data_IF_044070817071
#
_entry.id   IF_044070817071
#
_cell.length_a   1.000
_cell.length_b   1.000
_cell.length_c   1.000
_cell.angle_alpha   90.00
_cell.angle_beta   90.00
_cell.angle_gamma   90.00
#
_symmetry.space_group_name_H-M   'P 1'
#
loop_
_entity.id
_entity.type
_entity.pdbx_description
1 polymer ?
#
# COMPACT_ATOMS: atom_id res chain seq x y z
N UNK A 1 3.22 4.32 -16.94
CA UNK A 1 2.32 3.32 -16.84
C UNK A 1 0.90 3.58 -16.80
N UNK A 2 0.26 2.13 -16.80
CA UNK A 2 -1.22 2.19 -17.04
C UNK A 2 -1.72 2.18 -15.64
N UNK A 3 -2.93 2.75 -15.39
CA UNK A 3 -3.17 2.18 -13.78
C UNK A 3 -4.14 0.70 -13.51
N UNK A 4 -3.97 -0.18 -15.22
CA UNK A 4 -4.51 -1.59 -14.52
C UNK A 4 -2.57 -1.86 -14.15
N UNK A 5 -1.93 -1.87 -14.65
CA UNK A 5 -0.50 -2.05 -14.44
C UNK A 5 -0.38 -1.71 -12.96
N UNK A 6 -0.53 -0.55 -12.50
CA UNK A 6 0.04 0.09 -11.13
C UNK A 6 -0.99 -0.96 -10.45
N UNK A 7 -1.83 -1.33 -10.02
CA UNK A 7 -3.18 -2.08 -9.56
C UNK A 7 -2.63 -3.65 -9.52
N UNK A 8 -2.18 -3.79 -11.00
CA UNK A 8 -1.45 -4.95 -10.27
C UNK A 8 0.23 -5.74 -9.86
N UNK A 9 0.88 -4.39 -9.76
CA UNK A 9 1.73 -4.38 -9.01
C UNK A 9 1.58 -4.34 -7.73
N UNK A 10 0.65 -3.69 -7.66
CA UNK A 10 0.34 -3.33 -6.07
C UNK A 10 -0.21 -4.47 -5.49
N UNK A 11 -1.28 -5.19 -6.06
CA UNK A 11 -1.55 -6.24 -5.51
C UNK A 11 -0.76 -7.14 -5.54
N UNK A 12 0.38 -7.22 -6.44
CA UNK A 12 1.15 -8.73 -6.10
C UNK A 12 2.31 -7.99 -5.28
N UNK A 13 2.57 -7.28 -4.57
CA UNK A 13 3.50 -6.89 -3.68
C UNK A 13 2.53 -6.12 -2.22
N UNK A 14 1.05 -6.66 -2.49
CA UNK A 14 0.08 -6.73 -1.19
C UNK A 14 0.50 -8.28 -0.95
N UNK A 15 -0.03 -9.16 -2.06
CA UNK A 15 0.44 -10.44 -1.76
C UNK A 15 1.73 -11.14 -1.69
N UNK A 16 2.71 -10.53 -2.10
CA UNK A 16 4.37 -11.00 -1.71
C UNK A 16 4.94 -10.54 0.15
N UNK A 17 4.09 -9.67 0.68
CA UNK A 17 4.39 -9.14 2.00
C UNK A 17 2.64 -9.47 2.59
N UNK A 18 2.18 -10.68 2.96
CA UNK A 18 0.74 -10.78 2.94
C UNK A 18 1.35 -10.76 4.77
N UNK A 19 0.00 -9.87 4.88
CA UNK A 19 -0.38 -9.77 6.58
C UNK A 19 -0.78 -10.75 7.09
N UNK A 20 -0.69 -11.07 8.21
CA UNK A 20 -1.17 -12.47 9.59
C UNK A 20 -2.82 -12.13 9.43
N UNK A 21 -3.33 -11.17 9.11
CA UNK A 21 -4.92 -11.08 9.40
C UNK A 21 -5.19 -10.27 7.85
N UNK A 22 -6.17 -10.47 7.46
CA UNK A 22 -6.48 -9.71 6.38
C UNK A 22 -8.13 -9.69 6.37
N UNK A 23 -9.07 -8.39 6.04
CA UNK A 23 -10.76 -8.38 6.08
C UNK A 23 -11.06 -7.59 4.97
N UNK A 24 -11.72 -8.20 4.09
CA UNK A 24 -12.14 -7.43 3.13
C UNK A 24 -13.57 -6.41 2.91
N UNK A 25 -13.57 -5.17 2.63
CA UNK A 25 -14.88 -4.43 3.17
C UNK A 25 -14.84 -3.69 1.66
N UNK A 26 -16.27 -3.96 0.85
CA UNK A 26 -16.37 -3.45 -0.36
C UNK A 26 -15.25 -3.35 -1.57
N UNK A 27 -13.92 -4.19 -1.31
CA UNK A 27 -13.35 -4.18 -2.49
C UNK A 27 -11.71 -3.98 -1.36
N UNK A 28 -12.06 -2.65 -0.39
CA UNK A 28 -10.63 -2.60 0.12
C UNK A 28 -10.28 -3.74 1.27
N UNK A 29 -8.95 -3.88 1.26
CA UNK A 29 -8.27 -4.71 1.96
C UNK A 29 -7.42 -4.33 3.47
N UNK A 30 -8.31 -4.65 4.53
CA UNK A 30 -7.51 -3.90 5.87
C UNK A 30 -6.77 -5.24 6.31
N UNK A 31 -5.26 -4.96 6.21
CA UNK A 31 -4.20 -5.49 6.69
C UNK A 31 -3.35 -5.39 7.97
N UNK A 32 -3.31 -6.43 8.62
CA UNK A 32 -2.65 -6.12 10.04
C UNK A 32 -1.91 -7.64 10.40
N UNK A 33 -0.55 -6.89 10.61
CA UNK A 33 0.57 -7.72 11.33
C UNK A 33 1.20 -6.91 12.20
N UNK A 34 0.68 -6.91 13.16
CA UNK A 34 1.09 -6.57 14.57
C UNK A 34 2.12 -5.03 14.19
N UNK A 35 1.84 -4.41 13.55
CA UNK A 35 2.29 -2.91 13.50
C UNK A 35 3.85 -3.30 13.21
N UNK A 36 4.44 -4.13 12.65
CA UNK A 36 5.71 -4.72 12.13
C UNK A 36 6.13 -3.50 10.70
N UNK A 37 5.16 -3.66 9.35
CA UNK A 37 5.45 -2.96 8.53
C UNK A 37 4.74 -1.71 8.03
N UNK A 38 4.43 -0.80 7.39
CA UNK A 38 3.47 -0.26 6.64
C UNK A 38 2.75 -0.54 5.45
N UNK A 39 3.48 -1.70 4.90
CA UNK A 39 2.70 -1.96 3.95
C UNK A 39 1.62 -3.57 4.18
N UNK A 40 2.05 -3.89 5.41
CA UNK A 40 1.12 -4.96 5.83
C UNK A 40 -0.04 -4.56 7.38
N UNK A 41 0.83 -3.36 7.60
CA UNK A 41 -0.61 -2.14 8.18
C UNK A 41 -0.79 -1.23 8.16
N UNK A 42 -2.04 -1.27 6.84
CA UNK A 42 -2.12 -0.20 6.23
C UNK A 42 -4.18 -1.18 5.53
N UNK A 43 -4.76 -0.13 5.21
CA UNK A 43 -5.50 -0.43 4.03
C UNK A 43 -4.90 -0.24 2.74
N UNK A 44 -5.17 -1.06 2.02
CA UNK A 44 -5.14 -1.15 0.67
C UNK A 44 -6.62 -1.07 0.21
N UNK A 45 -6.56 -0.08 -0.46
CA UNK A 45 -7.99 0.84 -1.48
C UNK A 45 -8.10 0.65 -3.00
N UNK A 46 -6.69 -0.41 -3.30
CA UNK A 46 -6.14 -0.44 -4.95
C UNK A 46 -7.50 -1.62 -5.81
N UNK A 47 -8.19 -2.00 -4.72
CA UNK A 47 -9.21 -3.74 -5.09
C UNK A 47 -10.50 -2.63 -5.76
N UNK A 48 -10.93 -2.44 -7.10
CA UNK A 48 -11.98 -2.74 -7.76
C UNK A 48 -13.39 -4.00 -7.30
N UNK A 49 -13.76 -3.22 -5.88
CA UNK A 49 -15.03 -3.89 -5.76
C UNK A 49 -16.37 -3.24 -5.83
N UNK A 50 -16.98 -3.74 -5.35
CA UNK A 50 -18.75 -3.13 -5.46
C UNK A 50 -18.73 -2.21 -4.22
N UNK A 51 -19.25 -1.00 -4.78
CA UNK A 51 -19.71 -0.11 -3.81
C UNK A 51 -20.78 -0.36 -3.25
N UNK A 52 -20.83 -1.43 -2.12
CA UNK A 52 -22.03 -1.82 -1.40
C UNK A 52 -22.55 -0.98 -0.60
N UNK A 53 -21.98 -0.47 0.65
CA UNK A 53 -21.68 0.62 1.82
C UNK A 53 -20.82 2.06 1.15
N UNK A 54 -21.50 2.88 2.04
CA UNK A 54 -21.19 4.26 1.58
C UNK A 54 -19.46 3.90 1.64
N UNK A 55 -18.99 5.65 1.31
CA UNK A 55 -17.59 5.83 1.60
C UNK A 55 -17.00 6.00 3.31
N UNK A 56 -18.19 6.92 3.62
CA UNK A 56 -18.06 6.99 5.02
C UNK A 56 -17.93 5.82 6.11
N UNK A 57 -18.70 5.24 5.68
CA UNK A 57 -19.09 3.57 6.20
C UNK A 57 -17.77 3.14 6.43
N UNK A 58 -16.98 2.86 5.49
CA UNK A 58 -15.86 2.51 4.98
C UNK A 58 -14.39 2.33 5.60
N UNK A 59 -14.67 3.99 5.55
CA UNK A 59 -13.73 4.66 6.56
C UNK A 59 -13.80 4.36 7.92
N UNK A 60 -14.71 4.29 8.72
CA UNK A 60 -15.07 4.16 9.77
C UNK A 60 -14.88 2.92 10.09
N UNK A 61 -15.60 2.15 9.12
CA UNK A 61 -14.63 0.23 9.77
C UNK A 61 -13.42 0.15 9.45
N UNK A 62 -12.86 0.92 8.73
CA UNK A 62 -11.28 0.89 8.63
C UNK A 62 -11.01 1.35 9.90
N UNK A 63 -11.19 2.60 10.42
CA UNK A 63 -10.66 3.06 12.03
C UNK A 63 -11.14 2.21 12.67
N UNK A 64 -12.56 1.69 12.77
CA UNK A 64 -12.50 0.82 14.05
C UNK A 64 -11.61 -0.50 14.23
N UNK A 65 -11.35 -1.18 12.82
CA UNK A 65 -10.26 -2.08 12.72
C UNK A 65 -8.94 -1.61 13.70
N UNK A 66 -8.33 -0.90 12.94
CA UNK A 66 -7.34 -0.40 13.75
C UNK A 66 -7.02 0.05 15.30
N UNK A 67 -7.92 0.82 15.72
CA UNK A 67 -8.56 1.26 16.98
C UNK A 67 -8.39 -0.06 17.99
N UNK A 68 -9.59 -0.80 17.82
CA UNK A 68 -9.29 -2.25 18.48
C UNK A 68 -8.26 -2.35 18.21
N UNK A 69 -7.27 -2.29 18.04
CA UNK A 69 -5.65 -3.07 17.79
C UNK A 69 -4.33 -1.63 18.61
N UNK A 70 -5.58 -0.89 18.93
CA UNK A 70 -4.40 0.59 19.90
C UNK A 70 -3.57 0.75 18.02
N UNK A 71 -3.69 0.96 17.12
CA UNK A 71 -2.94 1.12 15.82
C UNK A 71 -3.76 2.50 15.66
N UNK A 72 -2.63 3.20 14.84
CA UNK A 72 -3.02 4.13 13.82
C UNK A 72 -3.80 4.01 12.59
N UNK A 73 -4.75 4.06 12.00
CA UNK A 73 -5.46 3.86 10.71
C UNK A 73 -4.32 4.69 9.58
N UNK A 74 -4.12 3.44 8.58
CA UNK A 74 -3.13 4.31 7.72
C UNK A 74 -3.93 3.63 6.55
N UNK A 75 -3.61 4.37 5.23
CA UNK A 75 -4.21 3.85 3.62
C UNK A 75 -3.40 4.21 2.89
N UNK A 76 -2.90 3.05 2.01
CA UNK A 76 -2.06 2.88 0.67
C UNK A 76 -2.77 3.56 -0.32
N UNK A 77 -2.23 4.89 -0.86
CA UNK A 77 -2.88 5.57 -1.48
C UNK A 77 -1.59 5.46 -2.92
N UNK A 78 -2.30 5.27 -3.82
CA UNK A 78 -1.71 5.64 -5.17
C UNK A 78 -2.47 5.82 -6.46
N UNK A 79 -1.66 5.76 -7.79
CA UNK A 79 -2.70 7.07 -8.83
C UNK A 79 -3.97 5.58 -9.27
N UNK A 80 -4.03 4.19 -8.99
CA UNK A 80 -4.61 3.67 -9.07
C UNK A 80 -6.09 3.03 -7.90
N UNK A 81 -5.95 4.14 -6.67
CA UNK A 81 -6.61 4.15 -5.75
C UNK A 81 -8.12 4.64 -6.13
N UNK A 82 -9.16 3.76 -5.64
CA UNK A 82 -10.67 3.52 -5.86
C UNK A 82 -11.29 3.84 -4.23
N UNK A 83 -12.24 5.09 -4.28
CA UNK A 83 -12.38 5.95 -5.67
C UNK A 83 -11.39 6.88 -5.52
N UNK A 84 -11.44 7.72 -6.43
CA UNK A 84 -10.30 8.06 -7.09
C UNK A 84 -10.04 9.90 -6.38
N UNK A 85 -11.20 10.24 -5.52
CA UNK A 85 -11.08 11.41 -4.47
C UNK A 85 -11.09 11.10 -2.81
N UNK A 86 -10.22 9.58 -3.11
CA UNK A 86 -10.45 9.43 -1.34
C UNK A 86 -9.38 10.14 -0.30
N UNK A 87 -8.02 10.50 -1.51
CA UNK A 87 -7.03 11.03 -0.61
C UNK A 87 -7.28 12.54 -0.37
N UNK A 88 -8.02 13.32 -1.37
CA UNK A 88 -8.38 14.42 -0.80
C UNK A 88 -10.02 14.42 0.45
N UNK A 89 -10.68 13.09 0.39
CA UNK A 89 -11.31 13.21 1.59
C UNK A 89 -10.60 12.40 2.86
N UNK A 90 -9.75 11.90 2.68
CA UNK A 90 -8.74 11.44 3.97
C UNK A 90 -8.25 13.00 4.58
N UNK A 91 -7.23 13.73 3.60
CA UNK A 91 -7.05 14.98 3.70
C UNK A 91 -8.12 15.77 4.38
N UNK A 92 -9.20 15.97 4.20
CA UNK A 92 -10.26 16.72 5.37
C UNK A 92 -10.51 16.07 6.02
N UNK A 93 -10.35 14.86 6.34
CA UNK A 93 -10.46 14.31 8.10
C UNK A 93 -9.19 14.10 8.91
N UNK A 94 -7.88 14.65 8.37
CA UNK A 94 -6.39 15.10 9.11
C UNK A 94 -5.91 14.29 9.10
N UNK A 95 -6.16 13.08 7.64
CA UNK A 95 -4.87 12.34 7.56
C UNK A 95 -3.90 13.02 6.82
N UNK A 96 -2.51 12.58 6.62
CA UNK A 96 -1.25 13.66 6.53
C UNK A 96 0.00 12.10 6.14
N UNK A 97 0.27 12.56 4.88
CA UNK A 97 1.43 11.71 4.29
C UNK A 97 2.49 11.70 5.28
N UNK A 98 2.64 10.15 5.68
CA UNK A 98 3.73 10.02 6.23
C UNK A 98 4.56 8.69 5.71
N UNK A 99 4.61 8.23 4.68
CA UNK A 99 5.66 7.13 4.22
C UNK A 99 5.18 7.40 2.34
N UNK A 100 6.12 8.21 1.95
CA UNK A 100 6.27 8.25 0.10
C UNK A 100 6.65 7.68 -0.23
N UNK A 101 6.56 6.55 -0.82
CA UNK A 101 6.81 5.93 -1.77
C UNK A 101 7.22 5.47 -3.20
N UNK A 102 7.77 5.12 -4.04
CA UNK A 102 8.25 5.29 -5.43
C UNK A 102 8.32 3.12 -5.54
N UNK A 103 7.26 3.47 -6.64
CA UNK A 103 7.21 1.97 -7.31
C UNK A 103 7.66 2.27 -8.36
N UNK A 104 8.95 1.07 -8.80
CA UNK A 104 9.77 1.04 -9.87
C UNK A 104 9.28 -0.54 -10.50
N UNK A 105 9.84 -0.33 -11.81
CA UNK A 105 9.47 -1.78 -12.45
C UNK A 105 10.85 -2.00 -13.38
N UNK A 106 10.92 -2.92 -14.03
CA UNK A 106 12.04 -3.53 -14.66
C UNK A 106 11.89 -4.58 -15.05
N UNK A 107 12.69 -4.73 -16.49
CA UNK A 107 12.52 -6.57 -17.43
C UNK A 107 13.36 -6.98 -16.55
N UNK A 108 13.31 -8.41 -16.39
CA UNK A 108 13.88 -9.29 -15.67
C UNK A 108 15.20 -9.24 -16.96
N UNK A 109 15.16 -9.23 -18.23
CA UNK A 109 16.10 -9.45 -19.09
C UNK A 109 17.20 -8.21 -18.74
N UNK A 110 16.30 -6.84 -18.65
CA UNK A 110 17.13 -5.29 -18.44
C UNK A 110 18.17 -5.13 -17.18
N UNK A 111 17.38 -6.14 -16.03
CA UNK A 111 17.92 -6.32 -14.56
C UNK A 111 19.04 -7.09 -14.55
N UNK A 112 19.28 -8.56 -15.34
CA UNK A 112 20.33 -9.29 -15.41
C UNK A 112 21.46 -8.90 -16.79
N UNK A 113 21.26 -8.31 -17.37
CA UNK A 113 22.19 -7.42 -18.27
C UNK A 113 22.80 -6.16 -17.13
N UNK A 114 22.03 -5.48 -16.99
CA UNK A 114 22.75 -4.31 -15.90
C UNK A 114 23.65 -5.23 -14.52
N UNK A 115 22.76 -5.98 -14.17
CA UNK A 115 23.75 -7.03 -12.57
C UNK A 115 24.72 -7.67 -13.42
N UNK A 116 24.78 -7.64 -14.99
CA UNK A 116 25.91 -8.81 -14.73
C UNK A 116 27.52 -8.56 -14.87
N UNK A 117 27.66 -6.73 -14.76
CA UNK A 117 28.88 -6.25 -14.60
C UNK A 117 29.35 -6.43 -13.34
N UNK A 118 30.41 -6.42 -13.21
CA UNK A 118 31.27 -6.58 -11.64
C UNK A 118 31.47 -5.10 -11.10
N UNK A 119 30.39 -5.07 -10.53
CA UNK A 119 30.63 -4.24 -9.48
C UNK A 119 31.58 -4.30 -7.93
N UNK A 120 32.32 -3.52 -7.89
CA UNK A 120 33.34 -2.80 -7.25
C UNK A 120 32.22 -2.03 -5.83
N UNK A 121 31.73 -2.90 -4.83
CA UNK A 121 31.09 -2.22 -3.78
C UNK A 121 32.29 -1.68 -2.40
N UNK A 122 32.69 -0.04 -2.81
CA UNK A 122 33.65 -0.18 -1.44
C UNK A 122 32.37 0.45 -0.53
N UNK A 123 32.80 -0.05 0.65
CA UNK A 123 32.27 0.35 2.12
C UNK A 123 33.15 1.37 3.15
N UNK A 124 32.92 2.47 3.22
CA UNK A 124 33.56 3.28 3.89
C UNK A 124 32.64 3.80 5.47
N UNK A 125 33.53 3.26 6.52
CA UNK A 125 33.11 3.52 7.74
C UNK A 125 33.74 4.89 8.42
N UNK A 126 32.97 5.81 8.42
CA UNK A 126 33.42 7.03 9.31
C UNK A 126 32.92 6.51 10.60
N UNK A 127 34.08 6.32 11.26
CA UNK A 127 33.81 6.55 12.85
C UNK A 127 34.49 7.94 13.35
#
# INVERSE_FOLDING_TARGET
>A
MTLELIRLVDELAANAWAAHTNQIVSGWRLRWNDGITGRANSVWAGSLGEDRIRLEDRIQIAEEFYQRRNAPTKFHICPATQPTDLDSILESRGYVIITPTDVQIASVDSVLELSASNYSVSVSENF
#
